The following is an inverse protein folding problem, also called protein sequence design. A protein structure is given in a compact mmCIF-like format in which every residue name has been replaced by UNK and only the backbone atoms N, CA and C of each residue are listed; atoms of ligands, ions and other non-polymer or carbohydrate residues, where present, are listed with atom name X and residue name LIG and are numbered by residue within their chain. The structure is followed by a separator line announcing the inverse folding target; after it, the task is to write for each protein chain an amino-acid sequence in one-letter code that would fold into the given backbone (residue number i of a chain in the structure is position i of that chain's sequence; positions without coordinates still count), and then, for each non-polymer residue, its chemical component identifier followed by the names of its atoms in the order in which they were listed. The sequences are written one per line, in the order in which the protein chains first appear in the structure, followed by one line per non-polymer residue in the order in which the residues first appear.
data_IF_783301083634
#
_entry.id   IF_783301083634
#
_cell.length_a   1.000
_cell.length_b   1.000
_cell.length_c   1.000
_cell.angle_alpha   90.00
_cell.angle_beta   90.00
_cell.angle_gamma   90.00
#
_symmetry.space_group_name_H-M   'P 1'
#
loop_
_entity.id
_entity.type
_entity.pdbx_description
1 polymer ?
#
# COMPACT_ATOMS: atom_id res chain seq x y z
N UNK A 1 56.90 -59.80 -10.18
CA UNK A 1 55.45 -60.18 -10.22
C UNK A 1 54.50 -59.06 -9.82
N UNK A 2 53.54 -58.84 -11.21
CA UNK A 2 52.38 -57.38 -11.46
C UNK A 2 51.87 -56.99 -10.12
N UNK A 3 51.31 -55.83 -10.06
CA UNK A 3 49.79 -55.34 -9.81
C UNK A 3 50.44 -53.94 -8.86
N UNK A 4 50.07 -53.51 -8.88
CA UNK A 4 48.52 -52.58 -10.19
C UNK A 4 48.75 -50.92 -10.09
N UNK A 5 49.01 -50.56 -10.69
CA UNK A 5 48.27 -48.66 -10.85
C UNK A 5 47.42 -48.69 -10.16
N UNK A 6 46.85 -47.36 -9.55
CA UNK A 6 45.43 -46.28 -9.34
C UNK A 6 46.03 -45.59 -9.70
N UNK A 7 45.73 -45.31 -10.84
CA UNK A 7 45.46 -44.13 -11.44
C UNK A 7 44.37 -42.92 -10.31
N UNK A 8 44.47 -42.02 -10.12
CA UNK A 8 43.62 -41.07 -9.20
C UNK A 8 43.14 -40.05 -10.46
N UNK A 9 41.65 -40.98 -10.95
CA UNK A 9 40.77 -39.93 -11.69
C UNK A 9 40.77 -38.23 -10.91
N UNK A 10 41.54 -37.79 -11.66
CA UNK A 10 41.16 -36.08 -11.13
C UNK A 10 39.44 -36.41 -12.01
N UNK A 11 38.58 -36.14 -10.91
CA UNK A 11 37.56 -35.42 -11.09
C UNK A 11 37.37 -34.09 -11.17
N UNK A 12 37.28 -33.53 -12.43
CA UNK A 12 37.27 -32.24 -12.65
C UNK A 12 36.02 -31.60 -12.16
N UNK A 13 36.60 -30.61 -11.21
CA UNK A 13 36.17 -29.69 -10.74
C UNK A 13 35.26 -28.89 -11.45
N UNK A 14 33.79 -28.88 -12.23
CA UNK A 14 33.09 -28.29 -12.40
C UNK A 14 33.14 -27.27 -12.04
N UNK A 15 33.92 -26.18 -12.65
CA UNK A 15 33.33 -24.94 -12.25
C UNK A 15 32.15 -24.33 -12.51
N UNK A 16 31.38 -23.34 -11.79
CA UNK A 16 30.21 -23.04 -12.03
C UNK A 16 30.37 -22.66 -13.23
N UNK A 17 29.23 -22.65 -14.44
CA UNK A 17 29.24 -21.85 -15.21
C UNK A 17 28.40 -20.66 -15.04
N UNK A 18 29.00 -19.42 -15.85
CA UNK A 18 28.78 -18.35 -15.48
C UNK A 18 27.72 -18.07 -15.36
N UNK A 19 26.47 -17.41 -14.63
CA UNK A 19 25.13 -17.53 -14.11
C UNK A 19 25.07 -16.27 -15.74
N UNK A 20 23.89 -16.43 -16.79
CA UNK A 20 23.76 -15.43 -17.60
C UNK A 20 23.08 -14.08 -16.48
N UNK A 21 24.23 -13.08 -16.58
CA UNK A 21 23.79 -11.47 -15.97
C UNK A 21 22.42 -10.66 -17.19
N UNK A 22 21.17 -11.35 -16.48
CA UNK A 22 20.02 -10.52 -16.63
C UNK A 22 20.40 -9.57 -15.60
N UNK A 23 19.70 -7.90 -15.78
CA UNK A 23 19.89 -8.04 -14.56
C UNK A 23 18.55 -7.76 -13.12
N UNK A 24 19.45 -9.15 -12.74
CA UNK A 24 18.54 -10.10 -11.51
C UNK A 24 18.55 -9.28 -10.59
N UNK A 25 18.82 -8.09 -10.68
CA UNK A 25 17.86 -7.27 -9.03
C UNK A 25 16.60 -6.54 -9.68
N UNK A 26 16.15 -6.11 -10.20
CA UNK A 26 15.01 -6.12 -10.85
C UNK A 26 13.82 -7.25 -10.51
N UNK A 27 13.96 -8.15 -11.94
CA UNK A 27 13.52 -9.63 -11.48
C UNK A 27 13.52 -10.10 -10.74
N UNK A 28 14.36 -10.12 -9.12
CA UNK A 28 14.32 -10.54 -8.13
C UNK A 28 13.57 -9.62 -7.24
N UNK A 29 13.11 -8.49 -7.30
CA UNK A 29 12.46 -7.54 -6.53
C UNK A 29 11.25 -7.30 -6.94
N UNK A 30 10.67 -8.06 -8.35
CA UNK A 30 9.45 -7.88 -8.88
C UNK A 30 8.88 -9.38 -7.82
N UNK A 31 10.34 -10.55 -8.40
CA UNK A 31 9.32 -12.21 -7.96
C UNK A 31 9.05 -11.80 -6.27
N UNK A 32 10.25 -10.98 -5.17
CA UNK A 32 9.92 -10.75 -4.01
C UNK A 32 8.33 -9.97 -3.82
N UNK A 33 8.12 -9.26 -4.29
CA UNK A 33 6.98 -8.41 -4.46
C UNK A 33 5.86 -9.09 -4.40
N UNK A 34 5.92 -9.65 -5.26
CA UNK A 34 5.11 -10.94 -6.27
C UNK A 34 4.89 -12.19 -4.55
N UNK A 35 5.00 -12.66 -4.41
CA UNK A 35 5.50 -13.62 -3.37
C UNK A 35 4.83 -12.67 -1.80
N UNK A 36 5.05 -11.42 -1.94
CA UNK A 36 4.43 -11.13 -0.64
C UNK A 36 2.86 -10.61 -0.82
N UNK A 37 1.79 -11.44 0.15
CA UNK A 37 -0.04 -11.22 -0.20
C UNK A 37 -0.20 -9.49 -0.25
N UNK A 38 1.00 -8.77 0.92
CA UNK A 38 0.68 -7.51 0.54
C UNK A 38 0.94 -6.41 -0.42
N UNK A 39 1.95 -7.46 -1.38
CA UNK A 39 2.12 -6.91 -2.70
C UNK A 39 1.20 -7.37 -4.07
N UNK A 40 0.33 -8.65 -3.14
CA UNK A 40 -0.84 -9.06 -4.61
C UNK A 40 -2.20 -8.13 -4.30
N UNK A 41 -2.19 -7.51 -3.26
CA UNK A 41 -2.97 -6.86 -2.66
C UNK A 41 -2.93 -5.63 -3.53
N UNK A 42 -1.89 -4.81 -2.81
CA UNK A 42 -1.88 -3.66 -3.51
C UNK A 42 -1.99 -3.35 -5.32
N UNK A 43 -1.34 -4.70 -5.92
CA UNK A 43 -1.44 -5.20 -7.37
C UNK A 43 -3.27 -4.81 -7.88
N UNK A 44 -3.55 -6.26 -7.22
CA UNK A 44 -5.54 -5.70 -6.86
C UNK A 44 -5.90 -4.64 -7.18
N UNK A 45 -5.36 -4.08 -6.53
CA UNK A 45 -6.02 -2.33 -5.67
C UNK A 45 -5.69 -1.51 -6.96
N UNK A 46 -4.67 -1.45 -7.67
CA UNK A 46 -4.76 -0.90 -8.83
C UNK A 46 -5.13 -0.94 -9.57
N UNK A 47 -5.30 -2.62 -10.27
CA UNK A 47 -6.07 -3.04 -11.15
C UNK A 47 -7.78 -3.01 -10.82
N UNK A 48 -7.98 -3.13 -10.08
CA UNK A 48 -9.16 -2.30 -9.42
C UNK A 48 -9.65 -1.05 -9.78
N UNK A 49 -9.07 -0.20 -9.46
CA UNK A 49 -9.35 1.07 -9.64
C UNK A 49 -8.85 1.63 -11.32
N UNK A 50 -8.11 1.12 -11.76
CA UNK A 50 -7.63 0.80 -13.55
C UNK A 50 -9.13 0.54 -13.92
N UNK A 51 -9.55 -0.44 -13.54
CA UNK A 51 -11.16 -1.17 -13.88
C UNK A 51 -12.18 -0.01 -14.02
N UNK A 52 -12.00 0.85 -12.61
CA UNK A 52 -13.33 1.45 -12.63
C UNK A 52 -12.80 2.76 -13.76
N UNK A 53 -11.67 3.07 -13.65
CA UNK A 53 -11.97 4.24 -14.52
C UNK A 53 -11.49 4.23 -16.13
N UNK A 54 -11.54 3.01 -16.76
CA UNK A 54 -12.02 2.19 -17.60
C UNK A 54 -13.55 2.17 -18.11
N UNK A 55 -14.11 1.64 -17.21
CA UNK A 55 -15.71 1.39 -17.50
C UNK A 55 -16.23 2.62 -17.44
N UNK A 56 -15.55 3.65 -16.33
CA UNK A 56 -16.16 5.24 -16.33
C UNK A 56 -16.39 6.24 -17.59
N UNK A 57 -15.12 5.82 -18.51
CA UNK A 57 -14.59 6.41 -19.70
C UNK A 57 -15.17 5.76 -20.71
N UNK A 58 -15.92 4.67 -20.88
CA UNK A 58 -16.37 3.49 -21.60
C UNK A 58 -17.77 4.00 -21.85
N UNK A 59 -18.29 4.21 -20.37
CA UNK A 59 -19.89 5.28 -20.58
C UNK A 59 -19.67 6.47 -21.17
N UNK A 60 -18.92 7.19 -21.00
CA UNK A 60 -18.73 8.61 -21.40
C UNK A 60 -18.52 8.37 -23.28
N UNK A 61 -17.98 6.89 -23.60
CA UNK A 61 -17.97 7.63 -24.90
C UNK A 61 -19.08 6.41 -25.93
N UNK A 62 -20.19 6.25 -24.74
CA UNK A 62 -20.92 5.75 -25.48
C UNK A 62 -20.50 3.82 -26.13
N UNK A 63 -20.15 3.36 -25.08
CA UNK A 63 -19.65 2.28 -25.66
C UNK A 63 -20.53 1.14 -25.49
N UNK A 64 -20.84 -0.17 -25.74
CA UNK A 64 -21.88 -1.19 -25.28
C UNK A 64 -21.56 -1.45 -24.03
N UNK A 65 -23.04 -1.36 -23.67
CA UNK A 65 -23.42 -2.24 -21.97
C UNK A 65 -22.85 -3.29 -21.97
N UNK A 66 -22.67 -4.19 -23.04
CA UNK A 66 -22.35 -5.10 -22.51
C UNK A 66 -20.55 -5.45 -21.98
N UNK A 67 -20.02 -4.63 -22.60
CA UNK A 67 -18.17 -4.42 -22.39
C UNK A 67 -18.39 -3.12 -20.84
N UNK A 68 -19.08 -2.71 -20.92
CA UNK A 68 -19.02 -1.72 -19.40
C UNK A 68 -19.05 -2.70 -18.48
N UNK A 69 -20.38 -3.77 -17.98
CA UNK A 69 -20.94 -4.45 -17.77
C UNK A 69 -19.48 -5.70 -16.97
N UNK A 70 -18.75 -6.04 -17.96
CA UNK A 70 -17.74 -6.87 -18.34
C UNK A 70 -16.79 -6.31 -16.66
N UNK A 71 -16.55 -4.64 -17.41
CA UNK A 71 -15.44 -4.22 -16.73
C UNK A 71 -15.41 -4.44 -15.32
N UNK A 72 -17.21 -3.69 -15.34
CA UNK A 72 -17.46 -3.53 -13.45
C UNK A 72 -17.62 -5.25 -13.02
N UNK A 73 -17.46 -5.87 -13.61
CA UNK A 73 -17.70 -7.00 -12.55
C UNK A 73 -15.91 -7.37 -12.86
N UNK A 74 -15.16 -7.21 -13.72
CA UNK A 74 -13.80 -7.32 -12.97
C UNK A 74 -13.21 -6.47 -11.94
N UNK A 75 -14.13 -5.39 -12.16
CA UNK A 75 -13.64 -4.29 -10.60
C UNK A 75 -14.24 -4.73 -9.55
N UNK A 76 -15.65 -5.52 -9.70
CA UNK A 76 -16.16 -6.35 -8.54
C UNK A 76 -15.33 -7.48 -7.52
N UNK A 77 -14.70 -8.64 -9.06
CA UNK A 77 -14.37 -9.41 -8.23
C UNK A 77 -12.43 -9.13 -7.81
N UNK A 78 -12.14 -8.27 -8.54
CA UNK A 78 -11.16 -7.75 -8.00
C UNK A 78 -10.74 -7.45 -6.51
N UNK A 79 -12.31 -6.31 -6.44
CA UNK A 79 -11.88 -6.16 -4.98
C UNK A 79 -12.58 -6.92 -4.06
N UNK A 80 -13.06 -8.09 -3.95
CA UNK A 80 -13.93 -9.11 -3.20
C UNK A 80 -12.36 -10.13 -3.19
N UNK A 81 -11.50 -10.49 -4.03
CA UNK A 81 -10.52 -10.92 -3.97
C UNK A 81 -9.50 -10.08 -3.12
N UNK A 82 -9.04 -8.77 -3.31
CA UNK A 82 -8.64 -8.09 -2.22
C UNK A 82 -8.77 -7.84 -0.53
N UNK A 83 -10.23 -8.38 -0.73
CA UNK A 83 -10.62 -8.77 1.17
C UNK A 83 -10.43 -9.98 1.02
N UNK A 84 -10.41 -10.98 0.13
CA UNK A 84 -10.09 -12.42 0.83
C UNK A 84 -8.04 -12.46 1.73
N UNK A 85 -7.25 -11.79 0.03
CA UNK A 85 -5.85 -11.45 0.53
C UNK A 85 -5.46 -10.70 1.94
N UNK A 86 -7.00 -9.89 2.20
CA UNK A 86 -6.27 -9.08 3.41
C UNK A 86 -6.98 -10.15 4.74
N UNK A 87 -7.46 -11.00 4.50
CA UNK A 87 -8.09 -11.91 5.97
C UNK A 87 -7.12 -11.64 6.54
N UNK A 88 -7.23 -11.73 8.15
CA UNK A 88 -6.61 -12.07 9.57
C UNK A 88 -5.13 -10.53 9.43
N UNK A 89 -5.26 -9.67 8.40
CA UNK A 89 -4.75 -8.54 8.90
C UNK A 89 -4.91 -8.01 9.55
N UNK A 90 -6.18 -7.43 10.16
CA UNK A 90 -6.27 -6.77 11.63
C UNK A 90 -5.58 -7.36 12.32
N UNK A 91 -4.91 -7.93 13.24
CA UNK A 91 -4.17 -8.94 13.96
C UNK A 91 -2.70 -8.53 13.80
N UNK A 92 -2.40 -8.48 12.65
CA UNK A 92 -0.80 -7.88 12.14
C UNK A 92 -1.03 -6.38 12.51
N UNK A 93 -1.76 -5.40 12.34
CA UNK A 93 -2.38 -4.38 12.40
C UNK A 93 -2.18 -4.02 14.00
N UNK A 94 -3.27 -4.76 14.62
CA UNK A 94 -3.17 -4.57 16.29
C UNK A 94 -1.72 -4.86 16.86
N UNK A 95 -1.25 -5.77 16.57
CA UNK A 95 0.01 -5.97 16.88
C UNK A 95 1.00 -5.04 16.81
N UNK A 96 0.70 -4.05 15.50
CA UNK A 96 1.48 -3.12 14.96
C UNK A 96 1.24 -2.02 15.79
N UNK A 97 0.01 -1.67 16.14
CA UNK A 97 -0.22 -0.70 17.46
C UNK A 97 0.11 -0.85 18.34
N UNK A 98 0.64 -2.25 19.12
CA UNK A 98 1.31 -2.58 20.55
C UNK A 98 2.37 -1.94 20.78
N UNK A 99 3.11 -2.12 18.79
CA UNK A 99 4.74 -1.77 19.20
C UNK A 99 4.52 -0.22 18.61
N UNK A 100 3.27 0.55 18.42
CA UNK A 100 3.86 1.93 18.30
C UNK A 100 3.63 2.97 19.54
N UNK A 101 2.98 2.10 20.63
CA UNK A 101 2.78 2.22 21.75
C UNK A 101 4.54 3.03 22.54
N UNK A 102 5.77 2.27 22.01
CA UNK A 102 6.60 2.28 22.50
C UNK A 102 7.51 3.59 21.70
N UNK A 103 7.03 3.96 20.80
CA UNK A 103 7.56 5.49 20.11
C UNK A 103 7.84 6.30 20.88
N UNK A 104 9.68 6.82 20.91
CA UNK A 104 9.75 7.94 21.81
C UNK A 104 9.12 9.06 21.64
N UNK A 105 8.65 9.75 20.40
CA UNK A 105 7.49 10.98 20.06
C UNK A 105 6.41 10.66 20.63
N UNK A 106 5.92 11.35 21.34
CA UNK A 106 4.50 11.22 21.90
C UNK A 106 3.38 11.07 21.18
N UNK A 107 3.72 12.62 20.06
CA UNK A 107 2.71 13.29 19.07
C UNK A 107 3.12 11.40 18.07
N UNK A 108 4.17 11.41 17.41
CA UNK A 108 3.96 10.58 16.46
C UNK A 108 3.38 8.72 16.94
N UNK A 109 3.53 8.46 18.01
CA UNK A 109 3.27 7.49 19.44
C UNK A 109 1.25 7.63 18.93
N UNK A 110 1.07 8.86 19.76
CA UNK A 110 -0.44 8.40 19.61
C UNK A 110 -1.04 8.69 18.51
N UNK A 111 -0.88 9.43 17.03
CA UNK A 111 -0.87 9.43 16.35
C UNK A 111 -1.26 7.73 15.30
N UNK A 112 0.13 7.55 15.06
CA UNK A 112 0.37 6.03 14.72
C UNK A 112 -0.41 4.58 15.77
N UNK A 113 -0.73 5.06 16.68
CA UNK A 113 -1.09 3.98 17.52
C UNK A 113 -2.45 4.08 17.24
N UNK A 114 -3.11 4.89 17.58
CA UNK A 114 -4.84 5.34 16.88
C UNK A 114 -5.10 5.07 15.75
N UNK A 115 -4.17 5.38 14.55
CA UNK A 115 -4.37 4.88 13.46
C UNK A 115 -4.52 3.72 13.46
N UNK A 116 -2.94 3.03 13.73
CA UNK A 116 -3.49 1.37 14.00
C UNK A 116 -4.73 0.71 14.32
N UNK A 117 -5.05 1.27 15.14
CA UNK A 117 -6.06 0.65 15.87
C UNK A 117 -7.43 0.64 15.02
N UNK A 118 -7.79 1.68 14.91
CA UNK A 118 -9.00 2.05 13.89
C UNK A 118 -8.99 1.66 12.36
N UNK A 119 -7.92 1.19 12.12
CA UNK A 119 -7.29 0.53 10.37
C UNK A 119 -7.43 -1.21 11.30
N UNK A 120 -7.20 -1.24 12.33
CA UNK A 120 -7.61 -3.08 12.85
C UNK A 120 -9.24 -3.44 12.92
N UNK A 121 -9.77 -2.06 12.81
CA UNK A 121 -11.15 -2.23 13.52
C UNK A 121 -11.92 -2.31 11.71
N UNK A 122 -11.37 -1.17 10.95
CA UNK A 122 -12.08 -1.43 10.04
C UNK A 122 -11.77 -2.65 8.95
N UNK A 123 -10.62 -3.26 9.02
CA UNK A 123 -9.94 -4.68 8.72
C UNK A 123 -11.04 -5.81 9.03
N UNK A 124 -11.25 -5.54 10.86
CA UNK A 124 -12.25 -6.45 11.08
C UNK A 124 -13.95 -6.30 10.32
N UNK A 125 -14.05 -5.26 10.24
CA UNK A 125 -15.45 -5.32 9.67
C UNK A 125 -15.37 -5.21 8.15
N UNK A 126 -14.22 -5.10 7.80
CA UNK A 126 -14.63 -5.94 6.02
C UNK A 126 -14.55 -7.20 5.79
N UNK A 127 -13.37 -8.22 6.86
CA UNK A 127 -13.84 -9.42 6.75
C UNK A 127 -15.28 -10.10 7.33
N UNK A 128 -16.06 -9.05 8.32
CA UNK A 128 -17.39 -9.29 8.58
C UNK A 128 -18.55 -9.04 6.99
N UNK A 129 -17.84 -8.13 6.70
CA UNK A 129 -18.55 -7.73 5.55
C UNK A 129 -18.54 -8.74 4.36
N UNK A 130 -17.15 -9.07 3.67
CA UNK A 130 -17.22 -10.58 3.28
C UNK A 130 -17.68 -11.67 3.53
N UNK A 131 -17.33 -12.12 4.91
CA UNK A 131 -17.95 -13.06 5.67
C UNK A 131 -20.22 -13.18 5.24
N UNK A 132 -20.49 -12.07 5.76
CA UNK A 132 -21.80 -11.40 5.09
C UNK A 132 -22.50 -12.03 3.62
N UNK A 133 -21.45 -11.53 2.75
CA UNK A 133 -21.65 -11.64 1.14
C UNK A 133 -21.55 -13.02 0.69
N UNK A 134 -20.74 -13.70 1.42
CA UNK A 134 -20.35 -14.79 1.15
C UNK A 134 -21.36 -16.10 2.07
N UNK A 135 -22.61 -15.26 2.30
CA UNK A 135 -23.94 -15.88 2.85
C UNK A 135 -23.97 -16.66 4.59
N UNK A 136 -22.37 -16.16 5.16
CA UNK A 136 -22.08 -16.78 6.51
C UNK A 136 -22.19 -16.22 7.64
N UNK A 137 -22.80 -15.07 7.23
CA UNK A 137 -23.39 -13.78 8.48
C UNK A 137 -24.65 -13.25 7.90
N UNK A 138 -25.66 -13.31 8.25
CA UNK A 138 -26.65 -12.21 8.66
C UNK A 138 -26.98 -11.21 9.09
N UNK A 139 -25.92 -10.32 8.38
CA UNK A 139 -25.88 -9.09 9.32
C UNK A 139 -25.99 -8.07 7.86
N UNK A 140 -26.61 -6.38 8.28
CA UNK A 140 -26.82 -5.31 7.66
C UNK A 140 -25.65 -4.96 7.27
N UNK A 141 -25.40 -5.41 5.80
CA UNK A 141 -23.70 -4.70 5.00
C UNK A 141 -24.03 -3.33 4.80
N UNK A 142 -25.05 -2.55 4.29
CA UNK A 142 -25.20 -0.99 4.26
C UNK A 142 -24.52 -0.28 5.63
N UNK A 143 -25.11 -0.46 7.05
CA UNK A 143 -24.47 -0.09 7.73
C UNK A 143 -23.53 -0.59 8.30
N UNK A 144 -22.65 -1.63 8.43
CA UNK A 144 -21.58 -2.44 8.50
C UNK A 144 -20.59 -1.61 7.60
N UNK A 145 -20.93 -1.44 6.31
CA UNK A 145 -19.90 -0.21 5.40
C UNK A 145 -19.80 1.07 5.75
N UNK A 146 -20.71 1.14 6.70
CA UNK A 146 -20.47 3.06 6.58
C UNK A 146 -19.83 2.68 8.10
N UNK A 147 -19.78 2.07 8.91
CA UNK A 147 -19.21 1.99 10.07
C UNK A 147 -17.56 1.63 9.91
N UNK A 148 -17.20 0.55 8.78
CA UNK A 148 -16.33 0.26 7.83
C UNK A 148 -15.41 1.76 7.60
N UNK A 149 -16.09 2.15 6.94
CA UNK A 149 -15.42 3.74 5.80
C UNK A 149 -15.79 4.67 7.15
N UNK A 150 -15.92 4.64 8.65
CA UNK A 150 -15.66 5.88 9.45
C UNK A 150 -14.53 5.22 9.89
N UNK A 151 -14.29 3.76 10.34
CA UNK A 151 -12.86 4.03 10.98
C UNK A 151 -12.11 3.81 10.07
N UNK A 152 -11.93 3.34 8.59
CA UNK A 152 -10.83 3.71 7.71
C UNK A 152 -10.74 5.65 7.61
N UNK A 153 -11.47 6.31 7.27
CA UNK A 153 -11.56 7.78 7.26
C UNK A 153 -10.70 7.96 8.42
N UNK A 154 -11.08 7.56 9.71
CA UNK A 154 -10.16 7.94 11.18
C UNK A 154 -8.85 7.65 10.98
N UNK A 155 -8.93 6.18 10.69
CA UNK A 155 -7.53 5.71 10.44
C UNK A 155 -6.12 6.75 9.17
N UNK A 156 -7.00 7.08 8.03
CA UNK A 156 -5.89 8.02 7.42
C UNK A 156 -5.84 9.25 7.76
N UNK A 157 -6.81 10.02 8.39
CA UNK A 157 -6.53 11.15 9.22
C UNK A 157 -5.68 11.28 10.07
N UNK A 158 -5.66 9.87 11.37
CA UNK A 158 -4.47 10.14 11.98
C UNK A 158 -3.22 9.99 11.11
N UNK A 159 -3.23 9.39 10.96
CA UNK A 159 -1.54 8.80 9.50
C UNK A 159 -1.36 10.50 9.02
N UNK A 160 -2.38 10.89 8.53
CA UNK A 160 -1.93 12.35 7.90
C UNK A 160 -1.64 13.68 8.39
N UNK A 161 -2.09 13.34 9.82
CA UNK A 161 -1.66 14.26 10.97
C UNK A 161 -0.03 14.08 11.38
N UNK A 162 0.16 12.61 11.66
CA UNK A 162 1.33 12.38 11.49
C UNK A 162 2.33 12.37 10.48
N UNK A 163 2.03 12.56 9.20
CA UNK A 163 2.80 12.86 8.05
C UNK A 163 3.19 14.42 7.98
N UNK A 164 2.01 15.12 8.21
CA UNK A 164 2.07 16.55 8.54
C UNK A 164 3.36 17.09 9.71
N UNK A 165 3.02 16.56 10.80
CA UNK A 165 3.87 16.63 11.88
C UNK A 165 5.28 16.53 11.77
N UNK A 166 5.80 15.41 11.22
CA UNK A 166 6.93 15.02 10.57
C UNK A 166 7.62 15.50 9.42
N UNK A 167 6.51 15.89 8.48
CA UNK A 167 7.23 17.00 7.16
C UNK A 167 7.78 18.37 8.31
N UNK A 168 6.33 18.65 9.03
CA UNK A 168 7.07 20.35 9.87
C UNK A 168 8.44 20.20 10.71
N UNK A 169 8.50 19.17 11.08
CA UNK A 169 9.62 18.96 12.02
C UNK A 169 11.03 18.72 10.83
N UNK A 170 11.20 17.98 9.88
CA UNK A 170 11.77 18.00 8.74
C UNK A 170 12.39 19.29 8.15
N UNK A 171 11.19 20.36 8.54
CA UNK A 171 11.68 21.41 8.06
C UNK A 171 11.89 22.38 8.57
N UNK A 172 11.91 22.41 9.38
CA UNK A 172 12.72 22.91 10.82
C UNK A 172 13.94 22.37 11.32
N UNK A 173 13.96 21.55 10.95
CA UNK A 173 15.36 20.58 11.13
C UNK A 173 16.20 21.47 10.25
N UNK A 174 15.85 21.42 8.84
CA UNK A 174 16.41 22.34 7.63
C UNK A 174 16.80 23.71 7.47
N UNK A 175 15.79 24.49 8.16
CA UNK A 175 15.86 25.75 8.26
C UNK A 175 16.67 26.33 9.18
N UNK A 176 16.78 24.90 10.11
CA UNK A 176 18.02 25.69 11.28
C UNK A 176 19.55 25.46 10.68
N UNK A 177 19.77 24.61 9.72
CA UNK A 177 20.65 24.13 9.34
C UNK A 177 21.16 25.37 8.23
N UNK A 178 19.73 25.47 7.58
CA UNK A 178 20.34 26.68 6.46
C UNK A 178 20.54 28.11 6.73
N UNK A 179 20.03 28.71 7.88
CA UNK A 179 20.32 29.67 8.45
C UNK A 179 21.72 29.66 8.93
N UNK A 180 22.45 28.76 9.09
CA UNK A 180 23.76 28.90 9.49
C UNK A 180 24.45 28.99 8.00
N UNK A 181 23.72 28.44 6.84
CA UNK A 181 24.30 28.53 5.19
C UNK A 181 23.86 29.79 4.67
N UNK A 182 22.59 30.34 4.40
CA UNK A 182 22.24 31.56 3.70
C UNK A 182 21.81 31.28 2.84
N UNK A 183 21.20 30.13 2.79
CA UNK A 183 20.82 28.72 1.51
C UNK A 183 18.83 29.28 1.98
N UNK A 184 18.34 29.17 0.25
CA UNK A 184 17.26 29.12 0.53
C UNK A 184 16.53 27.09 1.11
N UNK A 185 15.46 27.10 2.13
CA UNK A 185 14.77 26.20 1.70
C UNK A 185 14.20 25.49 0.33
N UNK A 186 14.70 24.46 -0.23
CA UNK A 186 13.79 23.88 -1.07
C UNK A 186 13.05 22.76 -0.84
N UNK A 187 11.84 22.96 -0.96
CA UNK A 187 10.21 21.50 -0.73
C UNK A 187 10.89 20.60 -1.82
N UNK A 188 11.22 20.90 -2.94
CA UNK A 188 11.51 19.85 -3.98
C UNK A 188 13.07 18.66 -3.01
N UNK A 189 14.06 19.89 -2.57
CA UNK A 189 15.47 19.06 -2.17
C UNK A 189 14.62 18.37 -0.58
N UNK A 190 13.82 18.53 0.23
CA UNK A 190 13.41 17.55 0.92
C UNK A 190 12.36 16.66 1.30
N UNK A 191 11.45 17.23 -0.26
CA UNK A 191 11.02 15.59 -0.73
C UNK A 191 11.68 14.70 -1.69
N UNK A 192 12.87 15.22 -2.47
CA UNK A 192 13.70 13.66 -2.70
C UNK A 192 14.15 13.30 -1.34
N UNK A 193 14.97 14.07 -0.52
CA UNK A 193 15.83 13.42 0.58
C UNK A 193 14.83 12.57 1.54
N UNK A 194 13.53 12.86 2.03
CA UNK A 194 12.79 12.13 2.76
C UNK A 194 11.92 11.55 1.90
N UNK A 195 11.97 11.01 1.25
CA UNK A 195 10.69 10.30 -0.04
C UNK A 195 9.73 9.24 0.77
N UNK A 196 10.01 8.69 1.40
CA UNK A 196 9.47 7.88 2.54
C UNK A 196 8.06 9.06 3.19
N UNK A 197 8.30 9.79 3.72
CA UNK A 197 7.31 10.80 4.14
C UNK A 197 6.25 11.39 3.68
N UNK A 198 6.89 12.02 2.31
CA UNK A 198 5.84 12.78 1.27
C UNK A 198 5.12 11.28 0.17
N UNK A 199 6.06 10.41 0.24
CA UNK A 199 4.95 9.32 -0.49
C UNK A 199 3.85 8.75 0.20
N UNK A 200 4.14 8.51 1.25
CA UNK A 200 2.77 8.03 2.42
C UNK A 200 1.96 9.45 2.62
N UNK A 201 2.30 10.58 2.55
CA UNK A 201 1.58 11.56 2.95
C UNK A 201 0.69 11.43 1.71
N UNK A 202 1.24 11.51 0.12
CA UNK A 202 0.62 11.76 -1.43
C UNK A 202 -0.68 10.33 -1.25
N UNK A 203 -0.27 9.06 -0.72
CA UNK A 203 -1.22 8.06 -0.57
C UNK A 203 -1.85 8.41 0.19
N UNK A 204 -1.56 8.81 1.56
CA UNK A 204 -3.15 9.05 2.53
C UNK A 204 -3.78 10.37 2.27
N UNK A 205 -3.12 11.07 1.97
CA UNK A 205 -3.84 12.14 0.43
C UNK A 205 -4.83 12.08 -0.54
N UNK A 206 -4.37 10.89 -1.19
CA UNK A 206 -5.47 10.06 -2.14
C UNK A 206 -6.68 9.24 -1.40
N UNK A 207 -6.19 8.31 -0.44
CA UNK A 207 -7.09 7.58 -0.22
C UNK A 207 -8.01 8.04 1.11
N UNK A 208 -7.84 9.23 1.66
CA UNK A 208 -8.77 10.55 2.47
C UNK A 208 -10.08 10.47 2.08
N UNK A 209 -9.83 10.57 0.76
CA UNK A 209 -10.99 11.13 -0.28
C UNK A 209 -12.00 9.90 -1.24
N UNK A 210 -11.39 8.72 -0.92
CA UNK A 210 -12.58 7.24 -1.04
C UNK A 210 -13.30 7.41 0.18
N UNK A 211 -13.16 7.47 1.19
CA UNK A 211 -14.17 7.02 2.40
C UNK A 211 -14.97 7.89 2.58
N UNK A 212 -14.56 9.40 2.54
CA UNK A 212 -15.33 10.89 2.28
C UNK A 212 -16.74 10.60 1.47
N UNK A 213 -15.89 10.13 -0.33
CA UNK A 213 -16.66 10.12 -0.67
C UNK A 213 -18.13 8.69 -0.42
N UNK A 214 -17.14 7.59 0.09
CA UNK A 214 -18.65 6.38 0.16
C UNK A 214 -19.20 6.55 1.50
N UNK A 215 -19.20 8.02 2.14
CA UNK A 215 -20.21 8.49 3.14
C UNK A 215 -20.51 9.56 2.63
N UNK A 216 -20.69 10.15 1.48
CA UNK A 216 -21.66 11.30 1.29
C UNK A 216 -20.73 12.14 1.59
N UNK A 217 -20.27 12.80 1.83
CA UNK A 217 -19.31 14.33 2.49
C UNK A 217 -18.57 14.88 1.24
N UNK A 218 -18.43 13.88 0.52
CA UNK A 218 -17.91 14.41 -1.18
C UNK A 218 -18.17 13.46 -2.23
N UNK A 219 -18.88 14.45 -3.24
CA UNK A 219 -19.44 14.19 -4.60
C UNK A 219 -18.44 13.88 -5.60
N UNK A 220 -17.36 12.80 -5.49
CA UNK A 220 -16.45 12.86 -5.99
C UNK A 220 -17.03 11.48 -7.84
N UNK A 221 -17.05 11.76 -9.18
CA UNK A 221 -17.50 10.99 -10.08
C UNK A 221 -16.44 9.83 -9.72
N UNK A 222 -16.99 8.59 -10.39
CA UNK A 222 -16.17 7.26 -10.07
C UNK A 222 -15.01 7.21 -11.17
N UNK A 223 -14.50 8.18 -12.19
CA UNK A 223 -13.47 8.23 -12.75
C UNK A 223 -12.31 8.68 -11.47
N UNK A 224 -12.72 9.83 -11.31
CA UNK A 224 -12.00 10.54 -10.27
C UNK A 224 -11.48 9.45 -8.96
N UNK A 225 -12.98 9.00 -8.23
CA UNK A 225 -12.06 8.06 -7.52
C UNK A 225 -11.50 7.01 -7.86
N UNK A 226 -11.38 6.37 -9.11
CA UNK A 226 -10.30 5.17 -9.57
C UNK A 226 -9.13 6.18 -9.97
N UNK A 227 -9.03 7.63 -10.33
CA UNK A 227 -7.45 8.14 -10.69
C UNK A 227 -6.93 8.05 -9.04
N UNK A 228 -7.78 8.85 -8.24
CA UNK A 228 -7.32 8.21 -6.57
C UNK A 228 -6.55 7.16 -5.79
N UNK A 229 -7.72 6.08 -6.48
CA UNK A 229 -7.18 4.74 -6.19
C UNK A 229 -6.05 4.25 -7.08
N UNK A 230 -5.83 4.46 -7.98
CA UNK A 230 -4.79 3.77 -8.94
C UNK A 230 -3.62 4.94 -8.10
N UNK A 231 -3.26 6.42 -8.37
CA UNK A 231 -2.34 6.97 -8.03
C UNK A 231 -1.85 6.70 -6.38
N UNK A 232 -2.52 6.42 -5.62
CA UNK A 232 -2.49 5.87 -4.12
C UNK A 232 -1.88 4.64 -4.00
N UNK A 233 -2.45 3.68 -4.90
CA UNK A 233 -2.05 2.35 -4.98
C UNK A 233 -0.17 2.30 -5.80
N UNK A 234 -0.44 3.14 -6.44
CA UNK A 234 1.33 2.88 -7.02
C UNK A 234 1.80 3.51 -6.37
N UNK A 235 1.63 4.34 -5.47
CA UNK A 235 2.65 5.18 -4.28
C UNK A 235 2.54 4.27 -3.49
N UNK A 236 1.53 3.11 -3.12
CA UNK A 236 2.14 2.26 -1.68
C UNK A 236 2.75 0.96 -2.20
N UNK A 237 3.12 0.69 -3.87
CA UNK A 237 3.91 -0.74 -4.67
C UNK A 237 5.22 0.72 -4.43
N UNK A 238 5.58 1.13 -4.98
CA UNK A 238 7.14 2.03 -4.69
C UNK A 238 7.48 2.19 -3.64
N UNK A 239 6.40 2.59 -2.86
CA UNK A 239 6.70 2.47 -0.87
C UNK A 239 7.36 0.45 -0.99
N UNK A 240 6.45 -0.22 -1.26
CA UNK A 240 7.25 -1.81 -1.27
C UNK A 240 8.03 -1.92 -1.62
N UNK A 241 8.49 -1.66 -2.90
CA UNK A 241 9.52 -2.30 -3.61
C UNK A 241 10.69 -1.46 -3.36
N UNK A 242 10.97 -0.49 -2.93
CA UNK A 242 12.03 0.52 -2.16
C UNK A 242 12.15 0.59 -0.58
N UNK A 243 12.64 -0.03 0.04
CA UNK A 243 12.54 0.23 1.51
C UNK A 243 12.90 1.28 1.26
N UNK A 244 13.72 2.13 1.06
CA UNK A 244 13.62 3.61 1.44
C UNK A 244 12.50 4.66 1.05
N UNK A 245 11.71 4.17 0.44
CA UNK A 245 10.01 4.99 0.88
C UNK A 245 9.27 4.35 1.88
N UNK A 246 9.60 3.08 2.19
CA UNK A 246 8.56 3.18 3.82
C UNK A 246 9.37 3.92 4.81
N UNK A 247 8.12 4.68 5.40
CA UNK A 247 8.27 5.49 6.57
C UNK A 247 8.02 4.41 7.77
N UNK A 248 9.44 4.34 8.07
CA UNK A 248 9.49 3.70 9.71
C UNK A 248 9.85 4.89 10.61
N UNK A 249 8.65 5.01 11.67
CA UNK A 249 8.87 6.08 12.43
C UNK A 249 10.37 5.77 13.38
N UNK A 250 10.86 6.77 14.05
CA UNK A 250 12.27 6.84 14.46
C UNK A 250 12.23 6.14 16.33
#
# INVERSE_FOLDING_TARGET
MKRRRKEKKKVGLLTPQPKPKVPLCAMSQFVKFNNQTAGRDKLARLLQYASRVTWYYMLKCNATHKSVDTVKSLEFTLSTFRKLLRMGRFLDTLYGALTSMNYTEAMVRYTSTFSKIAHAVYLFCDNLLWMARAGFANINTDKWSVRANKCWLYSVTMSLVRDIYEINRLLEANRAKTNQRKSSVSLLKLAHQNKDVFVDTLKNSCDILIPLTALGYVRLSPGMVGILGVVSSVAGIAALINPTYKLCPP
#
